data_IF_574703121196
#
_entry.id   IF_574703121196
#
_cell.length_a   1.000
_cell.length_b   1.000
_cell.length_c   1.000
_cell.angle_alpha   90.00
_cell.angle_beta   90.00
_cell.angle_gamma   90.00
#
_symmetry.space_group_name_H-M   'P 1'
#
loop_
_entity.id
_entity.type
_entity.pdbx_description
1 polymer ?
#
# COMPACT_ATOMS: atom_id res chain seq x y z
N UNK A 1 -6.09 25.25 -1.05
CA UNK A 1 -6.68 24.03 -1.65
C UNK A 1 -5.71 23.20 -0.86
N UNK A 2 -6.40 22.20 0.30
CA UNK A 2 -5.46 21.02 1.33
C UNK A 2 -6.69 20.04 1.06
N UNK A 3 -6.53 19.40 -0.07
CA UNK A 3 -7.00 18.25 -0.23
C UNK A 3 -5.83 16.96 -0.01
N UNK A 4 -5.79 16.74 1.39
CA UNK A 4 -5.20 15.58 1.96
C UNK A 4 -5.64 14.30 0.57
N UNK A 5 -4.91 13.65 0.01
CA UNK A 5 -5.76 12.13 -0.40
C UNK A 5 -4.61 11.68 0.75
N UNK A 6 -6.07 11.38 1.42
CA UNK A 6 -6.46 10.16 2.46
C UNK A 6 -6.07 8.91 1.54
N UNK A 7 -4.89 8.36 0.89
CA UNK A 7 -5.21 7.35 0.48
C UNK A 7 -5.48 6.71 2.16
N UNK A 8 -7.20 6.13 1.83
CA UNK A 8 -7.66 4.91 2.92
C UNK A 8 -6.89 3.96 1.80
N UNK A 9 -5.72 3.36 2.38
CA UNK A 9 -5.05 1.78 2.12
C UNK A 9 -6.81 1.23 2.75
N UNK A 10 -7.03 0.86 1.96
CA UNK A 10 -7.94 -0.36 2.50
C UNK A 10 -7.22 -1.46 3.21
N UNK A 11 -6.72 -0.72 4.56
CA UNK A 11 -5.92 -2.27 5.15
C UNK A 11 -7.53 -2.91 5.91
N UNK A 12 -7.92 -3.82 4.98
CA UNK A 12 -9.06 -5.06 5.62
C UNK A 12 -8.61 -5.23 7.12
N UNK A 13 -9.03 -4.98 7.76
CA UNK A 13 -8.42 -4.97 9.37
C UNK A 13 -8.98 -6.33 9.66
N UNK A 14 -7.94 -7.23 9.00
CA UNK A 14 -8.13 -8.93 9.53
C UNK A 14 -8.36 -8.81 11.24
N UNK A 15 -9.63 -9.02 11.53
CA UNK A 15 -9.98 -9.65 12.75
C UNK A 15 -9.16 -10.79 12.18
N UNK A 16 -8.13 -11.03 14.00
CA UNK A 16 -7.69 -12.02 13.67
C UNK A 16 -8.65 -13.63 14.00
N UNK A 17 -9.10 -13.76 13.16
CA UNK A 17 -9.75 -15.29 13.06
C UNK A 17 -9.61 -16.71 13.48
N UNK A 18 -8.89 -17.26 14.52
CA UNK A 18 -8.59 -18.58 14.64
C UNK A 18 -8.99 -19.82 14.11
N UNK A 19 -7.98 -19.76 12.98
CA UNK A 19 -8.63 -21.13 12.48
C UNK A 19 -9.33 -22.64 12.72
N UNK A 20 -11.01 -22.12 12.75
CA UNK A 20 -11.80 -23.05 12.74
C UNK A 20 -11.96 -24.01 11.67
N UNK A 21 -11.53 -25.06 11.69
CA UNK A 21 -11.78 -25.93 10.68
C UNK A 21 -12.87 -25.93 9.91
N UNK A 22 -13.22 -25.75 8.78
CA UNK A 22 -14.75 -25.18 8.65
C UNK A 22 -15.73 -26.27 8.52
N UNK A 23 -16.56 -27.27 9.39
CA UNK A 23 -17.61 -27.41 8.88
C UNK A 23 -18.70 -26.94 8.11
N UNK A 24 -18.58 -26.76 6.75
CA UNK A 24 -20.10 -26.63 6.17
C UNK A 24 -20.69 -25.40 6.28
N UNK A 25 -20.19 -23.95 5.21
CA UNK A 25 -20.32 -22.90 5.46
C UNK A 25 -22.04 -22.72 5.26
N UNK A 26 -22.97 -21.95 6.07
CA UNK A 26 -24.26 -21.74 5.53
C UNK A 26 -24.32 -21.70 3.91
N UNK A 27 -24.77 -22.00 3.12
CA UNK A 27 -25.25 -21.84 2.06
C UNK A 27 -25.73 -20.24 1.35
N UNK A 28 -25.89 -20.16 2.24
CA UNK A 28 -26.38 -18.37 2.34
C UNK A 28 -25.61 -16.96 2.74
N UNK A 29 -24.12 -17.42 2.61
CA UNK A 29 -23.62 -16.01 2.65
C UNK A 29 -23.14 -15.67 1.32
N UNK A 30 -23.42 -14.26 0.65
CA UNK A 30 -23.17 -14.03 -0.31
C UNK A 30 -21.11 -13.23 -0.27
N UNK A 31 -20.68 -13.80 -1.22
CA UNK A 31 -19.32 -13.74 -1.11
C UNK A 31 -18.67 -12.45 -0.79
N UNK A 32 -17.13 -12.28 -0.60
CA UNK A 32 -16.99 -11.02 -0.63
C UNK A 32 -15.52 -10.82 -1.37
N UNK A 33 -15.40 -9.62 -1.56
CA UNK A 33 -14.27 -9.44 -2.32
C UNK A 33 -13.36 -8.31 -1.30
N UNK A 34 -11.96 -8.73 -0.72
CA UNK A 34 -10.96 -7.80 0.32
C UNK A 34 -12.05 -7.25 1.59
N UNK A 35 -12.88 -8.37 1.70
CA UNK A 35 -13.77 -7.57 2.70
C UNK A 35 -14.86 -7.45 2.36
N UNK A 36 -15.22 -6.48 1.33
CA UNK A 36 -16.69 -6.16 1.14
C UNK A 36 -17.24 -6.94 0.37
N UNK A 37 -18.82 -6.95 0.71
CA UNK A 37 -20.05 -8.07 0.02
C UNK A 37 -20.23 -7.57 -1.45
N UNK A 38 -19.91 -8.59 -1.97
CA UNK A 38 -20.02 -9.08 -3.57
C UNK A 38 -21.93 -8.23 -3.93
N UNK A 39 -21.62 -7.40 -5.01
CA UNK A 39 -22.58 -7.31 -6.33
C UNK A 39 -22.65 -7.59 -6.89
N UNK A 40 -21.87 -8.19 -7.65
CA UNK A 40 -21.94 -9.11 -8.73
C UNK A 40 -20.91 -10.25 -8.45
N UNK A 41 -21.43 -11.92 -8.61
CA UNK A 41 -21.28 -12.73 -8.31
C UNK A 41 -21.27 -13.95 -9.49
N UNK A 42 -20.38 -14.42 -10.11
CA UNK A 42 -20.32 -15.66 -10.94
C UNK A 42 -20.46 -16.88 -10.46
N UNK A 43 -19.81 -17.38 -11.25
CA UNK A 43 -19.74 -19.36 -11.02
C UNK A 43 -18.77 -19.73 -10.43
N UNK A 44 -18.68 -21.17 -10.62
CA UNK A 44 -17.49 -22.30 -10.16
C UNK A 44 -16.76 -22.35 -12.00
N UNK A 45 -17.67 -21.60 -13.18
CA UNK A 45 -16.97 -21.87 -14.32
C UNK A 45 -17.23 -20.78 -15.14
N UNK A 46 -16.45 -20.74 -16.12
CA UNK A 46 -15.75 -19.57 -17.41
C UNK A 46 -17.08 -18.73 -17.07
N UNK A 47 -16.69 -17.54 -17.02
CA UNK A 47 -18.12 -16.63 -16.58
C UNK A 47 -17.81 -15.42 -17.72
N UNK A 48 -19.02 -14.40 -18.28
CA UNK A 48 -18.58 -13.25 -18.38
C UNK A 48 -19.28 -12.21 -17.32
N UNK A 49 -18.30 -11.43 -16.98
CA UNK A 49 -19.16 -10.32 -15.70
C UNK A 49 -19.06 -8.88 -15.94
N UNK A 50 -20.34 -8.38 -15.68
CA UNK A 50 -19.87 -6.75 -16.51
C UNK A 50 -20.26 -6.22 -14.92
N UNK A 51 -19.81 -5.18 -14.76
CA UNK A 51 -19.99 -3.95 -13.66
C UNK A 51 -21.08 -2.90 -14.40
N UNK A 52 -21.42 -1.86 -13.80
CA UNK A 52 -22.16 -0.97 -13.95
C UNK A 52 -21.45 0.51 -14.25
N UNK A 53 -21.90 1.42 -13.84
CA UNK A 53 -21.46 2.79 -14.01
C UNK A 53 -21.43 3.61 -12.37
N UNK A 54 -21.12 2.61 -11.35
CA UNK A 54 -20.72 2.64 -10.12
C UNK A 54 -19.93 2.17 -9.15
N UNK A 55 -19.69 1.86 -8.14
CA UNK A 55 -18.93 1.32 -7.17
C UNK A 55 -19.25 -0.26 -7.08
N UNK A 56 -18.66 -1.15 -8.31
CA UNK A 56 -19.54 -2.35 -8.02
C UNK A 56 -18.10 -3.27 -6.96
N UNK A 57 -18.77 -4.44 -6.15
CA UNK A 57 -17.79 -5.61 -6.02
C UNK A 57 -17.92 -7.06 -6.50
N UNK A 58 -17.20 -7.42 -7.21
CA UNK A 58 -17.06 -8.35 -8.35
C UNK A 58 -16.69 -9.42 -7.67
N UNK A 59 -16.68 -10.58 -7.83
CA UNK A 59 -16.16 -11.74 -7.69
C UNK A 59 -17.06 -13.04 -8.79
N UNK A 60 -15.88 -13.20 -9.27
CA UNK A 60 -15.40 -14.46 -10.07
C UNK A 60 -16.06 -15.40 -9.87
N UNK A 61 -15.22 -16.08 -8.74
CA UNK A 61 -15.41 -17.40 -7.99
C UNK A 61 -14.10 -18.66 -8.84
N UNK A 62 -14.65 -19.45 -9.71
CA UNK A 62 -13.73 -20.01 -10.19
C UNK A 62 -14.05 -20.33 -11.79
N UNK A 63 -13.08 -20.81 -12.49
CA UNK A 63 -13.48 -20.48 -14.11
C UNK A 63 -12.18 -19.71 -14.83
N UNK A 64 -11.93 -19.63 -15.68
CA UNK A 64 -11.19 -18.43 -16.74
C UNK A 64 -12.21 -17.11 -17.12
N UNK A 65 -12.57 -16.26 -16.18
CA UNK A 65 -13.34 -15.03 -16.55
C UNK A 65 -13.12 -14.18 -17.10
N UNK A 66 -14.29 -13.84 -17.96
CA UNK A 66 -13.91 -12.64 -18.40
C UNK A 66 -14.85 -11.58 -17.51
N UNK A 67 -14.01 -10.11 -16.78
CA UNK A 67 -14.41 -9.30 -15.83
C UNK A 67 -14.48 -7.99 -16.89
N UNK A 68 -15.55 -6.96 -16.81
CA UNK A 68 -15.02 -5.64 -17.26
C UNK A 68 -15.63 -4.82 -15.95
N UNK A 69 -15.03 -4.21 -15.08
CA UNK A 69 -15.74 -3.42 -14.02
C UNK A 69 -16.82 -2.25 -14.52
N UNK A 70 -16.26 -1.37 -15.36
CA UNK A 70 -16.39 -0.59 -16.15
C UNK A 70 -16.60 0.61 -15.22
N UNK A 71 -17.10 1.62 -15.17
CA UNK A 71 -16.94 2.79 -14.91
C UNK A 71 -17.11 2.75 -12.91
N UNK A 72 -16.52 3.42 -11.92
CA UNK A 72 -16.63 3.03 -10.46
C UNK A 72 -15.43 2.88 -10.15
N UNK A 73 -15.24 3.08 -8.52
CA UNK A 73 -14.25 2.62 -8.08
C UNK A 73 -14.56 1.32 -7.30
N UNK A 74 -14.01 0.35 -8.27
CA UNK A 74 -14.26 -1.16 -7.98
C UNK A 74 -13.42 -1.74 -6.97
N UNK A 75 -13.83 -3.12 -6.64
CA UNK A 75 -13.72 -4.21 -5.94
C UNK A 75 -13.43 -5.85 -7.34
N UNK A 76 -12.55 -5.83 -7.25
CA UNK A 76 -12.54 -7.18 -8.35
C UNK A 76 -11.95 -8.34 -7.94
N UNK A 77 -12.12 -9.43 -7.21
CA UNK A 77 -12.13 -10.94 -7.47
C UNK A 77 -11.77 -12.17 -8.23
N UNK A 78 -10.90 -12.03 -9.11
CA UNK A 78 -11.10 -13.11 -10.12
C UNK A 78 -11.56 -14.50 -9.48
N UNK A 79 -10.67 -15.42 -8.71
CA UNK A 79 -10.97 -16.43 -8.05
C UNK A 79 -9.77 -17.49 -8.44
N UNK A 80 -10.13 -18.42 -8.79
CA UNK A 80 -9.59 -19.83 -9.22
C UNK A 80 -9.54 -19.99 -10.77
N UNK A 81 -8.14 -19.98 -11.58
CA UNK A 81 -8.27 -19.67 -13.01
C UNK A 81 -7.77 -18.75 -13.52
N UNK A 82 -7.92 -18.86 -15.17
CA UNK A 82 -7.20 -18.18 -15.56
C UNK A 82 -8.42 -16.38 -16.25
N UNK A 83 -8.04 -15.52 -15.27
CA UNK A 83 -9.10 -14.36 -15.90
C UNK A 83 -8.60 -13.19 -17.36
N UNK A 84 -9.40 -13.05 -17.58
CA UNK A 84 -9.04 -12.18 -17.97
C UNK A 84 -10.00 -10.44 -17.10
N UNK A 85 -9.00 -9.59 -16.68
CA UNK A 85 -10.04 -8.51 -15.49
C UNK A 85 -9.63 -7.31 -16.14
N UNK A 86 -10.44 -6.38 -16.46
CA UNK A 86 -10.21 -4.71 -17.02
C UNK A 86 -11.58 -4.08 -16.10
N UNK A 87 -10.51 -3.28 -14.85
CA UNK A 87 -11.06 -2.11 -13.85
C UNK A 87 -11.55 -1.38 -14.38
N UNK A 88 -11.04 -0.25 -15.24
CA UNK A 88 -12.22 0.09 -16.34
C UNK A 88 -11.53 1.74 -16.12
N UNK A 89 -12.83 2.88 -16.08
CA UNK A 89 -12.61 4.07 -15.39
C UNK A 89 -13.11 4.45 -14.30
N UNK A 90 -12.17 5.22 -13.28
CA UNK A 90 -12.33 5.35 -12.28
C UNK A 90 -11.56 6.41 -11.27
N UNK A 91 -11.85 6.43 -9.59
CA UNK A 91 -10.24 7.46 -8.91
C UNK A 91 -9.82 6.52 -8.48
N UNK A 92 -10.29 4.50 -8.18
CA UNK A 92 -9.69 3.73 -7.35
C UNK A 92 -10.46 2.44 -7.93
N UNK A 93 -9.19 1.64 -8.08
CA UNK A 93 -9.69 -0.07 -8.43
C UNK A 93 -8.67 -0.72 -8.00
N UNK A 94 -9.60 -1.94 -7.13
CA UNK A 94 -8.55 -3.23 -6.50
C UNK A 94 -8.70 -4.04 -7.11
N UNK A 95 -7.78 -4.85 -7.39
CA UNK A 95 -8.08 -5.97 -8.00
C UNK A 95 -7.35 -6.99 -7.25
N UNK A 96 -7.70 -8.11 -7.73
CA UNK A 96 -6.87 -9.35 -7.05
C UNK A 96 -7.75 -10.29 -8.15
N UNK A 97 -6.61 -11.11 -9.04
CA UNK A 97 -6.75 -11.66 -9.74
C UNK A 97 -7.23 -13.63 -9.42
N UNK A 98 -6.08 -13.48 -8.49
CA UNK A 98 -6.65 -15.00 -7.30
C UNK A 98 -5.74 -15.97 -7.82
N UNK A 99 -6.19 -16.91 -8.04
CA UNK A 99 -5.07 -18.28 -8.30
C UNK A 99 -5.21 -18.44 -10.02
N UNK A 100 -4.04 -18.34 -10.46
CA UNK A 100 -3.84 -18.68 -11.80
C UNK A 100 -3.24 -17.85 -12.66
N UNK A 101 -2.86 -18.18 -14.05
CA UNK A 101 -2.35 -16.85 -14.73
C UNK A 101 -2.78 -16.10 -15.01
N UNK A 102 -3.46 -15.00 -14.58
CA UNK A 102 -4.42 -14.26 -14.87
C UNK A 102 -3.47 -12.68 -16.26
N UNK A 103 -4.81 -11.91 -16.72
CA UNK A 103 -4.31 -10.79 -17.15
C UNK A 103 -5.37 -9.53 -16.79
N UNK A 104 -4.32 -8.68 -16.04
CA UNK A 104 -5.33 -7.76 -15.37
C UNK A 104 -4.70 -6.47 -15.84
N UNK A 105 -6.15 -5.95 -16.61
CA UNK A 105 -5.69 -4.10 -17.22
C UNK A 105 -6.32 -3.61 -15.81
N UNK A 106 -5.79 -2.55 -15.59
CA UNK A 106 -6.39 -1.37 -14.76
C UNK A 106 -7.16 -0.19 -14.78
N UNK A 107 -7.10 -0.21 -16.55
CA UNK A 107 -7.98 0.67 -17.43
C UNK A 107 -7.29 2.47 -17.50
N UNK A 108 -8.07 2.76 -17.29
CA UNK A 108 -7.98 4.84 -16.87
C UNK A 108 -7.85 5.48 -15.77
N UNK A 109 -8.14 4.45 -14.80
CA UNK A 109 -8.21 4.88 -13.02
C UNK A 109 -7.29 5.27 -12.79
N UNK A 110 -7.12 6.15 -11.82
CA UNK A 110 -6.41 7.49 -11.69
C UNK A 110 -5.05 6.41 -10.94
N UNK A 111 -5.64 5.41 -9.64
CA UNK A 111 -5.11 4.51 -8.91
C UNK A 111 -5.35 2.66 -8.81
N UNK A 112 -4.87 1.99 -9.89
CA UNK A 112 -5.32 0.79 -9.65
C UNK A 112 -4.15 -0.24 -8.98
N UNK A 113 -4.43 -0.70 -8.13
CA UNK A 113 -3.67 -1.65 -7.01
C UNK A 113 -3.70 -3.11 -7.59
N UNK A 114 -2.92 -3.50 -8.07
CA UNK A 114 -3.07 -5.40 -7.62
C UNK A 114 -2.69 -5.56 -6.26
N UNK A 115 -3.34 -6.82 -5.74
CA UNK A 115 -3.40 -7.16 -4.47
C UNK A 115 -2.65 -8.48 -4.34
N UNK A 116 -2.27 -9.11 -3.74
CA UNK A 116 -1.83 -10.47 -3.78
C UNK A 116 -1.94 -10.63 -2.37
N UNK A 117 -2.81 -9.99 -1.48
CA UNK A 117 -2.91 -10.41 0.13
C UNK A 117 -2.75 -11.68 0.42
N UNK A 118 -3.84 -12.50 -0.22
CA UNK A 118 -4.21 -13.56 -0.05
C UNK A 118 -3.40 -14.64 -0.78
N UNK A 119 -2.81 -14.60 -1.23
CA UNK A 119 -1.87 -15.32 -2.04
C UNK A 119 -1.18 -16.57 -1.09
N UNK A 120 -0.82 -17.91 -1.20
CA UNK A 120 -0.79 -18.87 -0.53
C UNK A 120 0.52 -18.91 0.17
N UNK A 121 1.53 -18.14 -0.55
CA UNK A 121 3.15 -17.69 -0.36
C UNK A 121 3.70 -16.42 -1.24
N UNK A 122 5.40 -16.46 -1.03
CA UNK A 122 5.12 -15.36 -1.08
C UNK A 122 4.91 -14.77 -2.76
N UNK A 123 5.26 -13.66 -3.46
CA UNK A 123 4.85 -13.05 -4.46
C UNK A 123 6.41 -11.83 -4.94
N UNK A 124 6.39 -12.13 -5.97
CA UNK A 124 7.35 -11.16 -6.84
C UNK A 124 6.54 -10.19 -8.00
N UNK A 125 6.14 -9.12 -7.81
CA UNK A 125 5.56 -8.35 -8.74
C UNK A 125 6.53 -6.81 -9.39
N UNK A 126 6.73 -6.96 -10.71
CA UNK A 126 7.22 -5.93 -11.37
C UNK A 126 6.74 -5.21 -12.10
N UNK A 127 5.87 -3.90 -11.55
CA UNK A 127 5.30 -3.31 -12.80
C UNK A 127 6.11 -2.42 -13.82
N UNK A 128 7.26 -2.36 -13.51
CA UNK A 128 8.23 -1.76 -14.54
C UNK A 128 7.97 -2.80 -15.71
N UNK A 129 8.44 -4.48 -15.13
CA UNK A 129 8.15 -5.46 -16.40
C UNK A 129 6.87 -5.96 -16.92
N UNK A 130 5.25 -5.50 -16.01
CA UNK A 130 3.91 -5.86 -16.08
C UNK A 130 4.00 -7.09 -15.61
N UNK A 131 4.62 -7.42 -14.98
CA UNK A 131 4.93 -8.99 -14.55
C UNK A 131 4.22 -9.29 -12.81
N UNK A 132 3.30 -10.27 -12.44
CA UNK A 132 3.94 -10.89 -11.44
C UNK A 132 3.99 -12.77 -11.05
N UNK A 133 4.48 -13.33 -9.75
CA UNK A 133 4.22 -14.28 -9.91
C UNK A 133 4.25 -14.63 -8.51
N UNK A 134 3.56 -16.34 -8.02
CA UNK A 134 3.60 -16.24 -6.71
C UNK A 134 2.42 -17.22 -6.44
N UNK A 135 1.25 -16.83 -7.10
CA UNK A 135 -0.29 -17.35 -7.07
C UNK A 135 -0.59 -17.31 -8.47
N UNK A 136 0.63 -17.71 -9.37
CA UNK A 136 0.55 -18.38 -10.99
C UNK A 136 1.44 -17.40 -11.42
N UNK A 137 1.09 -17.02 -13.24
CA UNK A 137 2.12 -16.08 -13.89
C UNK A 137 0.93 -15.09 -14.13
N UNK A 138 1.29 -13.67 -13.50
CA UNK A 138 0.10 -12.70 -14.07
C UNK A 138 0.87 -11.79 -15.10
N UNK A 139 0.05 -10.94 -15.90
CA UNK A 139 0.50 -9.79 -16.66
C UNK A 139 -0.62 -8.62 -16.11
N UNK A 140 0.23 -7.70 -15.82
CA UNK A 140 -0.13 -5.67 -15.40
C UNK A 140 -0.16 -5.19 -16.76
N UNK A 141 -1.18 -4.86 -17.08
CA UNK A 141 -1.49 -3.72 -17.66
C UNK A 141 -1.79 -2.52 -16.86
N UNK A 142 -1.79 -1.12 -17.20
CA UNK A 142 -2.04 -0.05 -16.26
C UNK A 142 -2.36 0.32 -15.08
N UNK A 143 -1.52 -0.58 -14.48
CA UNK A 143 -1.48 -0.78 -12.70
C UNK A 143 -0.62 0.22 -12.54
N UNK A 144 -0.62 0.55 -11.09
CA UNK A 144 0.22 1.45 -10.70
C UNK A 144 0.54 1.51 -9.54
N UNK A 145 -0.33 0.84 -8.57
CA UNK A 145 0.22 0.04 -7.27
C UNK A 145 0.15 -0.83 -6.58
N UNK A 146 0.87 -1.53 -6.37
CA UNK A 146 0.99 -2.75 -5.37
C UNK A 146 0.72 -3.70 -3.84
N UNK A 147 -0.21 -4.28 -3.33
CA UNK A 147 0.08 -4.75 -2.03
C UNK A 147 0.15 -6.25 -2.29
N UNK A 148 1.05 -6.43 -1.34
CA UNK A 148 1.95 -8.22 -1.99
C UNK A 148 1.00 -8.86 -0.72
N UNK A 149 1.98 -9.99 -0.19
CA UNK A 149 1.33 -11.17 0.74
C UNK A 149 1.60 -10.59 2.11
N UNK A 150 1.26 -12.12 3.11
CA UNK A 150 1.73 -12.05 4.29
C UNK A 150 3.03 -12.71 4.31
N UNK A 151 4.12 -12.89 3.28
CA UNK A 151 4.85 -13.68 3.00
C UNK A 151 6.04 -12.91 2.46
N UNK A 152 7.35 -13.33 2.65
CA UNK A 152 9.25 -12.80 2.10
C UNK A 152 8.86 -12.30 0.56
N UNK A 153 8.48 -10.68 0.31
CA UNK A 153 8.16 -10.68 -1.17
C UNK A 153 9.23 -9.84 -1.98
N UNK A 154 8.85 -9.75 -2.90
CA UNK A 154 9.91 -8.40 -3.89
C UNK A 154 8.88 -8.13 -4.81
N UNK A 155 8.99 -6.61 -4.52
CA UNK A 155 8.11 -5.42 -5.08
C UNK A 155 8.98 -4.88 -5.87
N UNK A 156 8.01 -4.25 -6.93
CA UNK A 156 8.69 -3.02 -7.90
C UNK A 156 7.74 -2.34 -8.07
N UNK A 157 8.16 -1.00 -8.64
CA UNK A 157 7.39 0.21 -8.86
C UNK A 157 7.74 0.23 -10.59
N UNK A 158 7.79 1.22 -10.47
CA UNK A 158 7.98 1.67 -12.08
C UNK A 158 8.47 3.26 -12.42
N UNK A 159 7.93 3.88 -13.21
CA UNK A 159 8.83 5.46 -13.44
C UNK A 159 7.81 6.38 -12.76
N UNK A 160 6.45 6.23 -12.48
CA UNK A 160 5.08 6.71 -12.06
C UNK A 160 5.35 6.66 -10.25
N UNK A 161 4.50 7.46 -10.13
CA UNK A 161 4.28 7.42 -8.46
C UNK A 161 3.69 6.25 -8.40
N UNK A 162 3.88 5.61 -7.58
CA UNK A 162 3.34 4.10 -7.01
C UNK A 162 2.83 4.04 -5.53
N UNK A 163 2.01 3.71 -5.03
CA UNK A 163 1.73 3.19 -3.89
C UNK A 163 2.01 1.65 -3.51
N UNK A 164 3.04 1.21 -2.45
CA UNK A 164 3.65 -0.15 -2.46
C UNK A 164 3.72 -0.54 -1.18
N UNK A 165 2.83 -1.17 -0.77
CA UNK A 165 2.75 -1.97 0.56
C UNK A 165 3.08 -3.36 0.66
N UNK A 166 4.22 -4.02 1.56
CA UNK A 166 4.67 -5.34 1.96
C UNK A 166 3.48 -5.98 2.34
N UNK A 167 2.92 -5.86 3.66
CA UNK A 167 2.04 -6.38 4.65
C UNK A 167 3.11 -7.19 5.30
N UNK A 168 2.62 -8.39 5.51
CA UNK A 168 3.43 -9.43 6.81
C UNK A 168 4.65 -10.03 6.13
N UNK A 169 6.15 -9.95 6.64
CA UNK A 169 6.85 -10.72 5.86
C UNK A 169 8.45 -9.82 6.30
N UNK A 170 9.26 -10.01 5.59
CA UNK A 170 10.57 -9.65 5.39
C UNK A 170 10.62 -8.99 3.79
N UNK A 171 10.34 -8.25 3.53
CA UNK A 171 10.44 -7.48 2.04
C UNK A 171 11.36 -6.98 1.89
N UNK A 172 11.39 -6.91 0.48
CA UNK A 172 12.36 -6.27 -0.96
C UNK A 172 11.51 -5.38 -1.49
N UNK A 173 11.37 -3.83 -1.47
CA UNK A 173 10.49 -2.90 -1.83
C UNK A 173 11.57 -1.95 -2.85
N UNK A 174 11.27 -1.36 -3.75
CA UNK A 174 11.88 -0.43 -4.76
C UNK A 174 11.03 -0.15 -5.86
N UNK A 175 10.38 1.29 -5.02
CA UNK A 175 9.29 2.22 -5.33
C UNK A 175 10.08 2.29 -7.12
N UNK A 176 11.08 2.77 -7.17
CA UNK A 176 11.04 3.07 -9.06
C UNK A 176 11.19 4.14 -9.14
N UNK A 177 10.92 5.00 -9.83
CA UNK A 177 11.27 6.47 -9.90
C UNK A 177 9.58 6.93 -10.33
N UNK A 178 9.61 8.09 -9.73
CA UNK A 178 8.58 9.12 -9.30
C UNK A 178 7.98 9.80 -8.07
N UNK A 179 7.27 9.54 -7.40
CA UNK A 179 7.24 10.37 -6.04
C UNK A 179 6.40 9.47 -5.01
N UNK A 180 7.03 7.98 -4.60
CA UNK A 180 6.96 6.86 -4.10
C UNK A 180 6.34 6.94 -2.49
N UNK A 181 5.08 5.79 -2.15
CA UNK A 181 4.33 6.31 -1.19
C UNK A 181 5.15 4.24 -0.55
N UNK A 182 5.55 4.31 0.08
CA UNK A 182 6.33 2.69 0.23
C UNK A 182 5.92 2.29 2.05
N UNK A 183 5.15 1.15 2.34
CA UNK A 183 4.99 0.90 3.38
C UNK A 183 6.16 -0.66 3.28
N UNK A 184 6.78 -0.73 4.31
CA UNK A 184 7.02 -2.36 4.74
C UNK A 184 6.54 -3.58 5.13
N UNK A 185 5.13 -2.14 6.07
CA UNK A 185 4.44 -2.70 7.13
C UNK A 185 5.00 -4.05 8.09
N UNK A 186 4.53 -5.09 8.34
CA UNK A 186 5.22 -6.15 9.67
C UNK A 186 6.64 -6.98 9.02
N UNK A 187 7.49 -6.46 9.63
CA UNK A 187 8.98 -7.47 9.47
C UNK A 187 10.39 -6.85 9.03
N UNK A 188 11.29 -7.05 8.96
CA UNK A 188 12.68 -6.50 9.13
C UNK A 188 12.91 -6.21 7.04
N UNK A 189 12.09 -5.26 6.93
CA UNK A 189 12.27 -5.00 5.98
C UNK A 189 13.07 -4.47 5.01
N UNK A 190 13.27 -4.29 3.55
CA UNK A 190 14.51 -3.63 3.14
C UNK A 190 13.69 -2.90 1.66
N UNK A 191 13.96 -1.42 1.70
CA UNK A 191 13.08 -0.46 1.40
C UNK A 191 13.67 0.51 0.38
N UNK A 192 13.64 0.15 -0.60
CA UNK A 192 14.52 1.95 -1.71
C UNK A 192 13.70 2.36 -2.72
N UNK A 193 13.31 4.14 -2.08
CA UNK A 193 12.72 4.79 -3.07
C UNK A 193 12.90 4.88 -4.01
N UNK A 194 13.93 4.72 -4.39
CA UNK A 194 14.83 5.32 -5.68
C UNK A 194 14.53 6.87 -6.21
N UNK A 195 14.82 6.82 -7.11
CA UNK A 195 14.75 8.51 -7.96
C UNK A 195 13.36 9.69 -7.92
N UNK A 196 13.45 9.99 -7.21
CA UNK A 196 12.52 10.73 -6.35
C UNK A 196 12.29 11.30 -5.49
N UNK A 197 10.75 12.12 -4.94
CA UNK A 197 10.52 12.30 -3.65
C UNK A 197 9.40 11.45 -3.17
N UNK A 198 10.35 10.37 -2.30
CA UNK A 198 9.54 9.37 -2.10
C UNK A 198 9.54 9.46 -0.77
N UNK A 199 8.36 8.54 -0.06
CA UNK A 199 7.84 8.74 1.55
C UNK A 199 7.56 7.05 1.96
N UNK A 200 8.34 7.30 3.23
CA UNK A 200 8.38 6.10 3.98
C UNK A 200 7.27 6.06 4.92
N UNK A 201 6.44 4.87 4.54
CA UNK A 201 4.97 5.27 5.46
C UNK A 201 5.14 4.37 6.62
N UNK A 202 4.74 4.42 7.66
CA UNK A 202 4.29 3.65 9.05
C UNK A 202 3.16 3.91 10.18
N UNK A 203 2.14 4.88 9.21
CA UNK A 203 0.85 4.89 9.55
C UNK A 203 0.02 3.91 10.53
N UNK A 204 0.32 2.73 9.97
CA UNK A 204 -0.60 2.08 10.54
C UNK A 204 0.19 0.34 11.42
N UNK A 205 1.62 1.65 11.78
CA UNK A 205 2.48 0.52 12.81
C UNK A 205 1.28 0.27 14.35
N UNK A 206 1.49 -0.56 14.87
CA UNK A 206 0.64 -0.92 15.73
C UNK A 206 1.40 -0.42 17.50
N UNK A 207 2.55 0.38 17.14
CA UNK A 207 3.51 1.19 17.85
C UNK A 207 4.10 2.56 17.74
N UNK A 208 4.39 3.39 18.30
CA UNK A 208 5.67 3.92 17.80
C UNK A 208 6.92 3.79 17.17
N UNK A 209 7.15 4.42 16.35
CA UNK A 209 8.25 4.17 14.98
C UNK A 209 9.62 4.73 15.68
N UNK A 210 10.60 4.28 15.61
CA UNK A 210 12.16 5.41 15.37
C UNK A 210 12.69 5.28 13.91
N UNK A 211 11.93 6.44 12.76
CA UNK A 211 13.08 6.39 11.54
C UNK A 211 14.27 7.45 11.63
N UNK A 212 15.18 6.91 10.84
CA UNK A 212 16.28 7.67 10.69
C UNK A 212 16.65 7.85 9.32
N UNK A 213 16.43 8.35 8.48
CA UNK A 213 16.92 8.85 7.21
C UNK A 213 18.10 8.95 7.04
N UNK A 214 19.03 9.76 8.11
CA UNK A 214 20.33 9.68 7.93
C UNK A 214 20.96 8.48 7.82
N UNK A 215 20.79 7.74 8.83
CA UNK A 215 21.12 6.37 8.36
C UNK A 215 20.56 4.91 8.09
N UNK A 216 19.44 5.64 7.60
CA UNK A 216 19.14 4.33 6.59
C UNK A 216 18.07 3.45 7.51
N UNK A 217 17.58 3.50 8.54
CA UNK A 217 17.22 2.79 9.64
C UNK A 217 15.52 2.87 10.40
N UNK A 218 15.09 2.24 9.97
CA UNK A 218 13.74 2.46 11.23
C UNK A 218 13.38 1.19 12.28
N UNK A 219 12.79 1.01 13.41
CA UNK A 219 12.15 0.26 13.91
C UNK A 219 11.27 0.73 15.03
N UNK A 220 10.36 -0.61 14.84
CA UNK A 220 9.17 -0.39 15.74
C UNK A 220 7.93 -1.48 15.14
N UNK A 221 7.90 -1.52 14.29
CA UNK A 221 7.51 -2.36 13.28
C UNK A 221 8.02 -3.84 12.85
N UNK A 222 9.49 -4.09 13.04
CA UNK A 222 10.23 -4.42 13.15
C UNK A 222 11.30 -3.98 12.40
N UNK A 223 12.63 -4.07 11.65
CA UNK A 223 14.01 -3.42 11.81
C UNK A 223 14.04 -3.03 10.10
N UNK A 224 14.14 -1.72 9.86
CA UNK A 224 14.01 -2.30 8.43
C UNK A 224 15.50 -1.26 7.29
N UNK A 225 15.95 -1.47 6.50
CA UNK A 225 16.84 -0.64 6.05
C UNK A 225 15.87 0.22 5.07
N UNK A 226 16.31 1.59 4.68
CA UNK A 226 15.73 2.42 4.01
C UNK A 226 17.02 2.99 3.53
N UNK A 227 16.82 3.42 1.70
CA UNK A 227 17.32 3.96 0.82
C UNK A 227 16.52 4.95 0.01
N UNK A 228 17.30 6.02 -0.27
CA UNK A 228 16.54 7.40 -1.35
C UNK A 228 15.24 7.34 -0.49
N UNK A 229 15.01 7.75 0.64
CA UNK A 229 13.76 8.88 1.18
C UNK A 229 14.30 9.75 1.38
N UNK A 230 13.01 10.66 1.33
CA UNK A 230 13.28 12.55 1.58
C UNK A 230 12.30 12.36 2.94
N UNK A 231 11.07 11.77 2.87
CA UNK A 231 10.22 12.08 3.46
C UNK A 231 9.52 10.79 4.65
N UNK A 232 9.00 11.15 5.89
CA UNK A 232 8.97 10.34 6.47
C UNK A 232 6.73 10.33 7.08
N UNK A 233 5.95 9.76 7.36
CA UNK A 233 5.05 9.65 7.72
C UNK A 233 4.94 7.99 8.50
N UNK A 234 4.71 8.87 10.12
CA UNK A 234 5.11 8.38 11.27
C UNK A 234 3.61 7.62 11.33
N UNK A 235 3.76 6.81 12.81
CA UNK A 235 2.33 6.12 13.20
C UNK A 235 1.37 7.11 13.73
N UNK A 236 0.07 6.61 14.65
CA UNK A 236 -0.93 6.92 15.54
C UNK A 236 -0.73 7.34 16.80
N UNK A 237 0.78 6.76 16.70
CA UNK A 237 1.84 6.62 18.66
C UNK A 237 2.75 7.42 18.16
N UNK A 238 3.57 7.44 19.37
CA UNK A 238 4.35 8.27 19.76
C UNK A 238 5.57 8.43 19.05
N UNK A 239 6.10 9.01 18.03
CA UNK A 239 7.41 8.60 17.13
C UNK A 239 8.78 9.29 17.82
N UNK A 240 9.58 8.99 17.14
CA UNK A 240 10.91 9.46 16.75
C UNK A 240 11.26 9.63 15.73
N UNK A 241 11.18 10.34 14.72
CA UNK A 241 11.54 10.63 12.88
C UNK A 241 12.74 11.24 13.06
N UNK A 242 13.79 10.94 12.95
CA UNK A 242 14.73 12.19 12.13
C UNK A 242 15.31 12.11 10.32
N UNK A 243 15.26 13.35 10.02
CA UNK A 243 15.42 13.43 8.72
C UNK A 243 16.94 13.27 8.32
N UNK A 244 17.47 13.69 7.07
CA UNK A 244 18.82 13.75 6.47
C UNK A 244 19.68 14.95 6.82
N UNK A 245 20.63 15.29 5.96
CA UNK A 245 21.56 16.45 5.30
C UNK A 245 20.68 16.79 4.44
N UNK A 246 19.27 16.51 3.70
CA UNK A 246 18.33 16.91 2.90
C UNK A 246 17.27 17.79 3.33
N UNK A 247 16.85 17.93 2.18
CA UNK A 247 15.42 18.41 2.51
C UNK A 247 14.80 17.45 2.98
N UNK A 248 13.40 17.34 4.16
CA UNK A 248 13.05 16.81 4.88
C UNK A 248 11.46 17.32 4.93
N UNK A 249 10.68 16.34 4.38
CA UNK A 249 8.94 16.03 5.27
C UNK A 249 8.82 15.34 6.36
N UNK A 250 8.45 15.21 7.93
CA UNK A 250 8.55 14.55 8.76
C UNK A 250 7.16 14.49 9.03
N UNK A 251 6.12 13.68 9.05
CA UNK A 251 4.78 14.18 9.47
C UNK A 251 5.04 13.03 10.88
N UNK A 252 4.46 13.41 12.00
CA UNK A 252 4.53 12.76 13.07
C UNK A 252 2.79 11.66 13.17
N UNK A 253 2.28 12.71 12.82
CA UNK A 253 0.73 12.02 12.82
C UNK A 253 -0.20 11.66 14.02
N UNK A 254 -0.10 10.92 14.79
CA UNK A 254 -0.85 11.19 16.17
C UNK A 254 0.59 10.64 17.48
N UNK A 255 -0.48 10.77 18.38
CA UNK A 255 0.86 10.98 19.81
C UNK A 255 1.66 11.74 20.21
N UNK A 256 2.92 11.61 21.07
CA UNK A 256 3.54 12.76 21.07
C UNK A 256 5.27 12.97 20.53
N UNK A 257 5.24 13.62 19.41
CA UNK A 257 6.22 12.96 18.61
C UNK A 257 7.98 13.67 18.54
N UNK A 258 8.74 13.43 18.24
CA UNK A 258 10.09 14.30 18.35
C UNK A 258 10.63 13.88 16.84
N UNK A 259 10.30 15.22 16.42
CA UNK A 259 10.65 15.06 14.55
C UNK A 259 12.30 16.48 14.76
N UNK A 260 13.17 16.11 14.25
CA UNK A 260 14.40 16.20 14.25
C UNK A 260 14.97 16.59 12.28
N UNK A 261 14.49 18.06 11.78
CA UNK A 261 15.18 18.00 10.86
C UNK A 261 16.52 17.92 10.60
N UNK A 262 17.55 18.27 11.31
CA UNK A 262 19.14 18.09 10.80
C UNK A 262 19.50 19.11 9.99
N UNK A 263 19.48 19.66 8.46
CA UNK A 263 20.04 20.56 7.76
C UNK A 263 19.25 20.20 6.65
N UNK A 264 19.67 21.15 5.81
CA UNK A 264 18.75 21.73 4.72
C UNK A 264 16.72 22.79 5.19
N UNK A 265 16.44 22.73 4.58
CA UNK A 265 14.78 23.31 4.96
C UNK A 265 13.83 22.52 4.82
N UNK A 266 13.79 21.88 6.07
CA UNK A 266 12.84 21.13 6.75
C UNK A 266 11.00 21.35 6.86
N UNK A 267 10.17 20.61 6.94
CA UNK A 267 8.70 20.61 7.14
C UNK A 267 8.77 19.46 8.14
N UNK A 268 8.24 20.17 9.33
CA UNK A 268 8.22 18.62 10.39
C UNK A 268 6.80 19.10 11.42
N UNK A 269 5.88 18.17 11.03
CA UNK A 269 4.42 18.52 11.30
C UNK A 269 3.91 17.22 12.35
N UNK A 270 3.93 17.92 13.40
CA UNK A 270 3.52 17.13 14.64
C UNK A 270 1.93 16.53 14.92
N UNK A 271 1.14 16.86 14.17
CA UNK A 271 -0.20 17.03 14.23
C UNK A 271 -1.01 16.66 14.91
N UNK A 272 -1.15 15.50 15.89
CA UNK A 272 -2.44 15.27 16.89
C UNK A 272 -1.32 14.95 17.85
N UNK A 273 -1.08 15.54 19.24
CA UNK A 273 -0.60 15.14 20.38
C UNK A 273 0.48 16.73 20.80
N UNK A 274 0.85 16.04 21.94
CA UNK A 274 2.46 17.74 22.45
C UNK A 274 3.83 17.15 21.74
N UNK A 275 4.36 17.54 20.27
CA UNK A 275 5.22 17.20 19.97
C UNK A 275 5.99 17.97 20.16
N UNK A 276 7.63 17.43 19.83
CA UNK A 276 8.52 18.48 19.90
C UNK A 276 9.29 18.40 18.19
N UNK A 277 9.63 19.62 17.81
CA UNK A 277 10.10 19.46 16.37
C UNK A 277 11.31 20.66 16.59
N UNK A 278 12.34 20.28 15.93
CA UNK A 278 13.69 20.99 15.87
C UNK A 278 14.00 20.70 14.24
N UNK A 279 14.29 21.85 14.04
CA UNK A 279 14.08 22.25 12.49
C UNK A 279 15.59 21.79 12.22
N UNK A 280 16.53 22.09 12.93
CA UNK A 280 18.01 22.16 12.50
C UNK A 280 18.68 23.52 12.23
N UNK A 281 19.36 23.00 10.74
CA UNK A 281 19.80 24.19 10.25
C UNK A 281 19.10 24.39 8.45
N UNK A 282 18.77 25.78 8.96
CA UNK A 282 18.10 25.81 7.64
C UNK A 282 16.93 27.13 7.39
N UNK A 283 15.90 27.10 6.97
CA UNK A 283 14.67 27.45 6.77
C UNK A 283 13.41 26.51 7.21
N UNK A 284 13.30 26.26 8.13
CA UNK A 284 12.47 25.19 9.03
C UNK A 284 10.88 25.59 8.88
N UNK A 285 9.83 24.76 8.52
CA UNK A 285 8.61 25.26 8.93
C UNK A 285 8.17 23.51 9.96
N UNK A 286 7.69 24.41 11.14
CA UNK A 286 7.60 23.66 12.35
C UNK A 286 5.93 23.30 12.64
N UNK A 287 5.18 22.33 12.95
CA UNK A 287 4.11 23.08 13.50
C UNK A 287 3.77 21.43 14.72
N UNK A 288 4.26 22.28 15.70
CA UNK A 288 4.44 21.34 17.03
C UNK A 288 4.12 22.23 18.31
N UNK A 289 3.83 21.84 19.35
CA UNK A 289 3.80 22.46 20.13
C UNK A 289 5.09 22.81 21.25
N UNK A 290 5.61 22.48 20.88
CA UNK A 290 7.38 22.81 21.49
C UNK A 290 8.35 22.90 20.25
N UNK A 291 9.14 23.95 19.81
CA UNK A 291 9.18 23.89 18.53
C UNK A 291 10.74 24.98 19.23
N UNK A 292 12.21 24.33 18.10
CA UNK A 292 13.44 24.54 18.17
C UNK A 292 13.87 24.96 16.95
N UNK A 293 14.62 26.10 16.98
CA UNK A 293 15.01 26.36 15.52
C UNK A 293 14.41 26.01 13.90
N UNK A 294 13.02 26.39 14.29
CA UNK A 294 11.90 26.65 13.43
C UNK A 294 11.99 27.96 13.94
N UNK A 295 12.00 28.97 12.59
CA UNK A 295 12.11 30.73 12.68
C UNK A 295 10.79 30.72 12.37
#
# INVERSE_FOLDING_TARGET
>A
MNGRLKVAVVAATAATGLLAVAAGAPADSVPTCLGEKATIVGTEGDDLLAGTSKDDVIVGLGGNDVINAHDGDDLVCGGDGNDRIDGGDGFFDGIDGGAGDDWIDGGDAALTIAIYKDAPGPVAVDLSARTASGDGTDILANVNSIVGSDFDDVLTGDNRMNLIAGEDGNDTIKGGGGGDLVSGDGGDDTLDGGPGRDVALYYDSPGGVVVNLGTGKAVGWGADRLSHFEDVDGSKHADRLLGSGGVNRLEGEGGADRLIGLGANDVLNGNGGRDYADGGRGRDRCSAERRIRCP
#
